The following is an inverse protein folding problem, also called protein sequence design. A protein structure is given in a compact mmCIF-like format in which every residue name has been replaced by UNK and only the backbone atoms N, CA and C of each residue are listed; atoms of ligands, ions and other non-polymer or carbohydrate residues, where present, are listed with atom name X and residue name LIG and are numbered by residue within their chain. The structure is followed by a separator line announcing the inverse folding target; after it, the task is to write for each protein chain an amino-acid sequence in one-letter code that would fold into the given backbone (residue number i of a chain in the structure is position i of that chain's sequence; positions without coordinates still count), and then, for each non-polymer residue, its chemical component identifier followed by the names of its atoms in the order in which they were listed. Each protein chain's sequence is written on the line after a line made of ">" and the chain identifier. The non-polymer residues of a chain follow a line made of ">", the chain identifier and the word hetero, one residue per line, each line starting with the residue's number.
data_IF_607304212482
#
_entry.id   IF_607304212482
#
_cell.length_a   1.000
_cell.length_b   1.000
_cell.length_c   1.000
_cell.angle_alpha   90.00
_cell.angle_beta   90.00
_cell.angle_gamma   90.00
#
_symmetry.space_group_name_H-M   'P 1'
#
loop_
_entity.id
_entity.type
_entity.pdbx_description
1 polymer ?
#
# COMPACT_ATOMS: atom_id res chain seq x y z
N UNK A 1 33.92 53.18 24.11
CA UNK A 1 33.81 51.78 22.98
C UNK A 1 33.82 50.59 23.99
N UNK A 2 32.76 50.02 23.28
CA UNK A 2 33.17 48.05 24.22
C UNK A 2 31.62 47.77 25.12
N UNK A 3 31.02 46.75 24.64
CA UNK A 3 30.90 45.71 25.21
C UNK A 3 29.38 44.87 25.11
N UNK A 4 28.64 44.95 23.94
CA UNK A 4 27.78 44.29 23.95
C UNK A 4 27.38 43.75 22.87
N UNK A 5 28.09 43.58 21.71
CA UNK A 5 28.33 42.82 20.26
C UNK A 5 28.78 41.61 19.80
N UNK A 6 29.14 41.15 20.57
CA UNK A 6 30.18 39.64 21.10
C UNK A 6 29.24 38.54 21.22
N UNK A 7 27.59 39.01 22.25
CA UNK A 7 26.88 37.62 22.36
C UNK A 7 26.13 37.25 21.28
N UNK A 8 25.59 38.30 20.39
CA UNK A 8 24.41 37.83 19.32
C UNK A 8 25.53 36.73 18.22
N UNK A 9 26.49 36.87 17.79
CA UNK A 9 27.35 36.31 17.16
C UNK A 9 27.78 34.74 17.46
N UNK A 10 27.58 34.70 18.68
CA UNK A 10 28.03 33.18 19.04
C UNK A 10 26.95 32.07 19.25
N UNK A 11 25.91 32.48 18.82
CA UNK A 11 24.76 31.37 19.04
C UNK A 11 23.74 31.42 17.23
N UNK A 12 24.55 31.24 16.40
CA UNK A 12 24.53 31.08 15.66
C UNK A 12 24.93 30.39 15.10
N UNK A 13 25.85 29.07 15.28
CA UNK A 13 26.97 28.09 14.98
C UNK A 13 26.57 27.31 16.53
N UNK A 14 25.99 26.14 16.26
CA UNK A 14 26.06 24.95 17.97
C UNK A 14 24.92 25.24 18.42
N UNK A 15 23.84 25.26 17.58
CA UNK A 15 22.26 24.06 17.58
C UNK A 15 22.41 23.29 16.30
N UNK A 16 22.97 22.19 16.51
CA UNK A 16 22.82 20.81 15.20
C UNK A 16 21.74 21.03 15.10
N UNK A 17 22.03 20.45 13.66
CA UNK A 17 20.53 19.75 13.05
C UNK A 17 20.28 18.76 13.89
N UNK A 18 18.59 19.06 14.88
CA UNK A 18 17.68 18.18 15.34
C UNK A 18 17.44 17.72 13.78
N UNK A 19 17.71 16.19 14.52
CA UNK A 19 16.79 14.95 13.82
C UNK A 19 15.49 15.45 13.52
N UNK A 20 14.77 16.04 12.51
CA UNK A 20 13.99 15.59 12.29
C UNK A 20 13.27 14.27 12.51
N UNK A 21 12.16 14.12 13.72
CA UNK A 21 11.65 13.48 14.42
C UNK A 21 11.20 12.66 13.77
N UNK A 22 11.53 11.43 12.50
CA UNK A 22 10.77 11.14 11.90
C UNK A 22 9.79 10.40 12.55
N UNK A 23 8.82 11.00 11.76
CA UNK A 23 7.20 10.73 12.47
C UNK A 23 7.16 9.03 12.08
N UNK A 24 7.38 8.17 13.00
CA UNK A 24 7.44 6.91 13.45
C UNK A 24 6.24 6.59 12.68
N UNK A 25 5.52 5.78 11.54
CA UNK A 25 4.61 5.40 10.88
C UNK A 25 4.33 4.54 11.95
N UNK A 26 2.65 4.88 12.70
CA UNK A 26 2.14 4.25 13.95
C UNK A 26 1.98 3.08 13.55
N UNK A 27 2.52 1.90 14.12
CA UNK A 27 2.88 0.12 14.05
C UNK A 27 1.48 0.09 14.49
N UNK A 28 0.30 -0.53 12.97
CA UNK A 28 -0.75 -0.62 13.27
C UNK A 28 -0.75 -1.90 13.63
N UNK A 29 -1.80 -2.31 14.64
CA UNK A 29 -2.35 -3.72 15.07
C UNK A 29 -3.24 -4.48 14.26
N UNK A 30 -3.33 -5.66 14.50
CA UNK A 30 -4.76 -6.11 13.77
C UNK A 30 -4.80 -7.55 15.08
N UNK A 31 -6.32 -7.61 14.96
CA UNK A 31 -6.65 -8.68 15.84
C UNK A 31 -7.10 -9.71 15.48
N UNK A 32 -6.69 -11.33 15.24
CA UNK A 32 -6.99 -12.43 14.74
C UNK A 32 -7.50 -13.22 16.19
N UNK A 33 -8.06 -14.54 15.15
CA UNK A 33 -8.58 -15.12 15.54
C UNK A 33 -9.79 -15.10 16.89
N UNK A 34 -10.13 -13.54 16.95
CA UNK A 34 -11.30 -13.27 17.51
C UNK A 34 -12.89 -13.43 16.89
N UNK A 35 -13.56 -14.03 17.91
CA UNK A 35 -15.40 -14.39 17.69
C UNK A 35 -16.12 -13.63 17.87
N UNK A 36 -15.65 -13.28 19.26
CA UNK A 36 -17.02 -12.15 19.82
C UNK A 36 -16.20 -11.79 21.41
N UNK A 37 -16.22 -10.43 21.54
CA UNK A 37 -16.32 -9.72 23.08
C UNK A 37 -16.79 -7.97 23.09
N UNK A 38 -17.03 -8.10 24.67
CA UNK A 38 -17.71 -6.73 25.26
C UNK A 38 -16.63 -5.92 25.09
N UNK A 39 -16.35 -5.20 24.49
CA UNK A 39 -15.58 -3.37 24.83
C UNK A 39 -16.06 -2.43 25.26
N UNK A 40 -15.78 -2.23 26.08
CA UNK A 40 -16.45 -0.63 27.12
C UNK A 40 -15.60 0.24 27.43
N UNK A 41 -15.63 1.50 26.60
CA UNK A 41 -14.91 2.83 27.24
C UNK A 41 -15.41 3.45 28.09
N UNK A 42 -14.85 3.76 29.21
CA UNK A 42 -15.35 4.65 30.41
C UNK A 42 -14.39 6.03 29.89
N UNK A 43 -14.80 7.23 29.80
CA UNK A 43 -14.58 7.98 29.51
C UNK A 43 -14.45 9.31 30.86
N UNK A 44 -13.42 9.83 31.37
CA UNK A 44 -13.96 10.83 31.79
C UNK A 44 -14.18 11.90 31.14
N UNK A 45 -15.20 13.25 31.17
CA UNK A 45 -15.97 14.05 31.17
C UNK A 45 -15.41 15.30 31.63
N UNK A 46 -14.87 15.46 32.42
CA UNK A 46 -14.44 16.95 33.56
C UNK A 46 -13.96 17.67 32.44
N UNK A 47 -14.28 18.78 32.58
CA UNK A 47 -14.00 20.26 31.67
C UNK A 47 -13.02 20.58 31.69
N UNK A 48 -11.30 20.02 32.87
CA UNK A 48 -10.30 19.91 32.34
C UNK A 48 -9.15 19.53 31.12
N UNK A 49 -10.46 18.70 30.63
CA UNK A 49 -9.92 17.96 29.23
C UNK A 49 -9.63 18.87 28.32
N UNK A 50 -10.75 19.51 27.98
CA UNK A 50 -10.81 20.57 27.16
C UNK A 50 -10.89 20.07 25.97
N UNK A 51 -11.26 21.00 24.81
CA UNK A 51 -11.59 20.60 23.18
C UNK A 51 -10.68 19.94 22.58
N UNK A 52 -9.41 20.14 22.68
CA UNK A 52 -8.01 19.77 21.96
C UNK A 52 -7.59 18.39 22.29
N UNK A 53 -7.76 18.35 23.89
CA UNK A 53 -7.45 16.98 24.49
C UNK A 53 -8.51 15.97 24.07
N UNK A 54 -9.70 16.25 23.63
CA UNK A 54 -10.97 15.34 23.49
C UNK A 54 -10.35 14.76 22.27
N UNK A 55 -10.13 15.43 21.09
CA UNK A 55 -9.50 15.07 19.84
C UNK A 55 -8.56 14.03 20.28
N UNK A 56 -8.06 13.93 20.75
CA UNK A 56 -6.93 13.37 20.94
C UNK A 56 -7.21 11.85 21.61
N UNK A 57 -8.03 12.00 22.65
CA UNK A 57 -8.54 10.75 23.05
C UNK A 57 -9.97 10.18 22.07
N UNK A 58 -10.80 10.58 21.65
CA UNK A 58 -11.26 10.16 20.56
C UNK A 58 -10.54 9.80 19.24
N UNK A 59 -9.09 9.91 18.85
CA UNK A 59 -8.71 9.75 17.82
C UNK A 59 -7.91 7.92 18.53
N UNK A 60 -7.39 7.84 20.09
CA UNK A 60 -6.93 7.09 20.16
C UNK A 60 -8.65 5.91 20.32
N UNK A 61 -9.66 6.11 21.12
CA UNK A 61 -10.66 5.10 20.93
C UNK A 61 -10.79 4.79 19.31
N UNK A 62 -10.75 5.93 18.39
CA UNK A 62 -10.95 5.17 16.66
C UNK A 62 -9.73 4.10 16.92
N UNK A 63 -8.50 4.45 17.25
CA UNK A 63 -7.45 3.37 16.72
C UNK A 63 -7.72 2.24 17.04
N UNK A 64 -7.93 2.55 18.98
CA UNK A 64 -8.57 1.01 19.77
C UNK A 64 -9.20 -0.34 18.82
N UNK A 65 -9.81 0.44 18.47
CA UNK A 65 -11.44 -0.24 17.64
C UNK A 65 -11.03 -0.92 15.96
N UNK A 66 -10.15 -0.24 15.20
CA UNK A 66 -9.53 -0.72 14.27
C UNK A 66 -8.75 -2.12 14.14
N UNK A 67 -8.20 -2.54 15.00
CA UNK A 67 -7.87 -4.07 15.53
C UNK A 67 -9.01 -4.81 14.80
N UNK A 68 -10.14 -4.30 15.31
CA UNK A 68 -11.82 -5.53 15.59
C UNK A 68 -11.76 -5.73 14.50
N UNK A 69 -12.16 -4.50 13.53
CA UNK A 69 -12.63 -4.41 12.26
C UNK A 69 -12.90 -5.61 11.41
N UNK A 70 -12.26 -6.42 11.56
CA UNK A 70 -12.05 -7.74 10.62
C UNK A 70 -13.03 -8.61 11.84
N UNK A 71 -13.25 -9.04 13.12
CA UNK A 71 -14.15 -9.30 13.82
C UNK A 71 -15.36 -8.92 14.34
N UNK A 72 -15.80 -7.78 13.48
CA UNK A 72 -16.86 -7.54 13.68
C UNK A 72 -18.06 -7.19 13.14
N UNK A 73 -18.09 -8.49 12.05
CA UNK A 73 -19.23 -8.59 11.30
C UNK A 73 -20.05 -10.41 11.77
N UNK A 74 -21.66 -9.87 12.34
CA UNK A 74 -22.47 -10.85 12.81
C UNK A 74 -22.26 -10.77 14.17
N UNK A 75 -22.60 -11.20 15.03
CA UNK A 75 -22.67 -11.35 16.73
C UNK A 75 -21.32 -10.80 17.23
N UNK A 76 -20.35 -10.49 16.72
CA UNK A 76 -18.80 -10.46 17.18
C UNK A 76 -18.38 -9.60 18.29
N UNK A 77 -17.69 -8.71 17.76
CA UNK A 77 -17.30 -7.82 18.88
C UNK A 77 -17.90 -6.13 18.78
N UNK A 78 -18.37 -6.19 20.05
CA UNK A 78 -19.10 -5.25 20.55
C UNK A 78 -18.85 -4.12 21.25
N UNK A 79 -18.63 -2.77 20.56
CA UNK A 79 -18.29 -1.27 21.48
C UNK A 79 -19.19 -0.58 21.84
N UNK A 80 -19.32 -0.35 23.10
CA UNK A 80 -19.93 1.07 24.04
C UNK A 80 -18.64 1.65 24.77
N UNK A 81 -19.00 3.05 24.80
CA UNK A 81 -18.64 4.02 25.16
C UNK A 81 -19.31 4.84 26.34
N UNK A 82 -18.99 5.41 27.52
CA UNK A 82 -19.80 5.53 28.79
C UNK A 82 -18.70 7.39 29.14
N UNK A 83 -19.57 8.38 28.77
CA UNK A 83 -18.89 9.58 28.93
C UNK A 83 -19.11 9.52 30.85
N UNK A 84 -18.24 9.98 31.83
CA UNK A 84 -19.02 10.30 32.97
C UNK A 84 -18.12 11.38 33.79
N UNK A 85 -19.34 12.33 34.20
CA UNK A 85 -18.86 14.05 34.64
C UNK A 85 -19.54 14.06 36.50
N UNK A 86 -20.28 14.56 36.46
CA UNK A 86 -20.97 15.34 37.56
C UNK A 86 -22.40 14.92 37.61
N UNK A 87 -23.15 14.24 36.29
CA UNK A 87 -24.08 13.10 35.44
C UNK A 87 -23.51 12.73 34.79
N UNK A 88 -23.37 11.51 34.60
CA UNK A 88 -23.34 10.59 33.77
C UNK A 88 -24.01 10.13 32.28
N UNK A 89 -23.64 10.97 31.26
CA UNK A 89 -24.66 10.84 29.95
C UNK A 89 -23.66 9.95 29.28
N UNK A 90 -24.77 8.99 29.07
CA UNK A 90 -24.43 8.26 27.69
C UNK A 90 -24.16 9.36 26.46
N UNK A 91 -23.30 9.78 26.18
CA UNK A 91 -23.23 9.72 25.00
C UNK A 91 -23.21 9.29 23.74
N UNK A 92 -23.07 9.14 22.72
CA UNK A 92 -22.92 8.44 21.44
C UNK A 92 -24.49 7.96 21.06
N UNK A 93 -25.31 8.96 20.54
CA UNK A 93 -26.62 8.67 19.32
C UNK A 93 -25.38 8.98 17.65
N UNK A 94 -25.82 8.33 17.41
CA UNK A 94 -25.64 7.95 15.52
C UNK A 94 -23.94 7.79 15.24
N UNK A 95 -23.65 6.66 15.05
CA UNK A 95 -22.66 5.71 14.28
C UNK A 95 -23.77 4.68 13.54
N UNK A 96 -23.51 4.38 12.08
CA UNK A 96 -24.17 3.92 11.25
C UNK A 96 -23.63 3.43 9.92
N UNK A 97 -23.16 2.10 9.93
CA UNK A 97 -22.77 1.06 8.83
C UNK A 97 -21.63 1.37 8.14
N UNK A 98 -20.99 0.18 8.35
CA UNK A 98 -19.66 -0.01 7.81
C UNK A 98 -19.45 0.22 6.29
N UNK A 99 -18.84 0.79 6.26
CA UNK A 99 -17.85 1.65 4.96
C UNK A 99 -17.52 2.45 4.81
N UNK A 100 -16.80 3.45 6.24
CA UNK A 100 -16.03 4.62 6.01
C UNK A 100 -15.78 4.88 7.54
N UNK A 101 -14.81 3.94 8.18
CA UNK A 101 -13.88 4.68 9.23
C UNK A 101 -14.76 4.88 10.46
N UNK A 102 -15.53 4.45 11.10
CA UNK A 102 -16.74 4.86 11.57
C UNK A 102 -16.76 3.78 12.95
N UNK A 103 -16.95 3.46 13.90
CA UNK A 103 -17.47 2.74 15.19
C UNK A 103 -18.61 2.89 15.57
N UNK A 104 -19.37 1.42 15.53
CA UNK A 104 -20.79 1.34 15.85
C UNK A 104 -21.07 1.63 17.59
N UNK A 105 -21.01 3.03 18.05
CA UNK A 105 -21.26 2.98 19.38
C UNK A 105 -23.03 3.19 19.98
N UNK A 106 -23.35 2.19 20.72
CA UNK A 106 -25.04 2.01 21.00
C UNK A 106 -24.81 2.94 22.37
N UNK A 107 -26.34 3.89 22.05
CA UNK A 107 -26.83 4.74 23.36
C UNK A 107 -26.73 4.14 24.50
N UNK A 108 -27.14 2.61 25.20
CA UNK A 108 -27.07 2.38 26.01
C UNK A 108 -25.88 0.92 26.20
N UNK A 109 -25.25 0.21 27.04
CA UNK A 109 -24.21 -0.58 27.65
C UNK A 109 -25.31 -1.79 26.99
N UNK A 110 -25.03 -2.32 26.15
CA UNK A 110 -25.76 -3.67 25.88
C UNK A 110 -25.36 -4.36 26.74
N UNK A 111 -26.53 -5.53 27.86
CA UNK A 111 -25.92 -5.94 28.49
C UNK A 111 -25.40 -7.47 27.97
N UNK A 112 -24.21 -7.75 28.97
CA UNK A 112 -22.93 -8.37 28.96
C UNK A 112 -23.15 -9.89 28.76
N UNK A 113 -22.74 -10.51 27.35
CA UNK A 113 -23.21 -11.95 27.43
C UNK A 113 -22.59 -12.91 27.95
N UNK A 114 -23.14 -13.52 28.45
CA UNK A 114 -22.60 -14.39 29.74
C UNK A 114 -21.57 -15.15 29.39
N UNK A 115 -21.14 -15.46 28.04
CA UNK A 115 -20.33 -16.42 27.43
C UNK A 115 -18.81 -15.58 26.35
N UNK A 116 -18.71 -14.74 26.44
CA UNK A 116 -17.81 -13.74 25.85
C UNK A 116 -16.61 -13.00 26.94
N UNK A 117 -15.74 -12.47 26.81
CA UNK A 117 -14.83 -11.85 26.92
C UNK A 117 -15.42 -10.39 27.17
N UNK A 118 -15.06 -10.09 28.28
CA UNK A 118 -15.40 -9.02 28.61
C UNK A 118 -14.05 -7.64 29.10
N UNK A 119 -14.04 -6.58 28.21
CA UNK A 119 -13.01 -5.94 28.46
C UNK A 119 -13.59 -4.45 28.94
N UNK A 120 -12.96 -3.69 29.99
CA UNK A 120 -13.29 -2.23 30.13
C UNK A 120 -12.06 -1.64 30.37
N UNK A 121 -12.34 -0.51 29.35
CA UNK A 121 -10.99 0.60 29.29
C UNK A 121 -11.36 2.26 30.02
N UNK A 122 -10.64 2.22 30.95
CA UNK A 122 -10.96 3.53 31.54
C UNK A 122 -9.94 4.84 31.32
N UNK A 123 -10.59 5.57 30.98
CA UNK A 123 -9.35 6.64 30.34
C UNK A 123 -9.65 8.20 30.95
N UNK A 124 -9.01 8.81 31.87
CA UNK A 124 -9.28 10.09 32.74
C UNK A 124 -7.77 10.78 33.04
N UNK A 125 -7.70 11.91 32.89
CA UNK A 125 -7.14 12.98 33.37
C UNK A 125 -6.79 13.47 34.58
N UNK A 126 -7.64 12.79 35.23
CA UNK A 126 -7.96 13.68 37.10
C UNK A 126 -7.89 12.37 37.88
N UNK A 127 -8.42 12.80 39.42
CA UNK A 127 -8.47 12.05 40.70
C UNK A 127 -10.13 11.86 40.58
N UNK A 128 -10.38 10.47 40.82
CA UNK A 128 -11.17 10.18 41.58
C UNK A 128 -12.01 10.84 42.68
N UNK A 129 -13.28 11.34 43.20
CA UNK A 129 -13.97 11.97 43.96
C UNK A 129 -14.71 11.01 45.28
N UNK A 130 -14.87 9.90 44.66
CA UNK A 130 -15.59 7.99 45.26
C UNK A 130 -14.10 7.21 45.44
N UNK A 131 -14.84 6.37 45.98
CA UNK A 131 -14.27 5.03 46.40
C UNK A 131 -14.94 4.45 45.22
N UNK A 132 -13.43 4.09 43.67
CA UNK A 132 -13.19 3.63 42.69
C UNK A 132 -13.18 1.91 42.86
N UNK A 133 -12.53 1.68 44.03
CA UNK A 133 -11.89 0.58 44.34
C UNK A 133 -12.96 -0.44 44.67
N UNK A 134 -14.08 -0.17 45.07
CA UNK A 134 -15.25 -1.40 45.41
C UNK A 134 -15.95 -1.66 44.11
N UNK A 135 -16.10 -0.23 43.37
CA UNK A 135 -16.77 -0.58 42.01
C UNK A 135 -15.57 -1.86 40.78
N UNK A 136 -14.23 -1.38 40.83
CA UNK A 136 -13.67 -1.90 40.49
C UNK A 136 -13.35 -3.43 40.47
N UNK A 137 -13.54 -3.86 41.72
CA UNK A 137 -13.49 -5.26 42.12
C UNK A 137 -14.76 -5.94 41.99
N UNK A 138 -15.72 -5.48 41.94
CA UNK A 138 -17.25 -6.34 41.80
C UNK A 138 -16.91 -6.49 40.10
N UNK A 139 -16.40 -5.75 39.32
CA UNK A 139 -16.40 -5.80 37.95
C UNK A 139 -15.35 -6.44 37.49
N UNK A 140 -14.06 -7.00 37.92
CA UNK A 140 -13.21 -8.05 38.66
C UNK A 140 -13.89 -9.01 38.82
N UNK A 141 -14.52 -9.09 39.92
CA UNK A 141 -15.42 -10.43 40.18
C UNK A 141 -15.86 -11.07 39.02
N UNK A 142 -16.61 -9.89 37.99
CA UNK A 142 -17.89 -10.60 37.30
C UNK A 142 -16.78 -10.86 35.98
N UNK A 143 -15.95 -10.88 36.06
CA UNK A 143 -14.88 -11.90 34.65
C UNK A 143 -14.41 -10.44 34.06
N UNK A 144 -14.30 -9.47 34.16
CA UNK A 144 -14.23 -7.94 33.63
C UNK A 144 -12.89 -7.93 33.44
N UNK A 145 -12.21 -7.58 32.53
CA UNK A 145 -11.08 -7.20 32.38
C UNK A 145 -10.82 -5.64 32.07
N UNK A 146 -10.46 -5.20 33.53
CA UNK A 146 -10.14 -3.71 33.64
C UNK A 146 -8.40 -2.93 33.04
N UNK A 147 -8.73 -2.04 32.12
CA UNK A 147 -7.74 -1.66 31.62
C UNK A 147 -8.37 0.30 32.35
N UNK A 148 -6.59 0.63 33.17
CA UNK A 148 -6.60 2.27 33.41
C UNK A 148 -5.43 3.14 32.38
N UNK A 149 -6.26 3.89 31.91
CA UNK A 149 -5.28 4.87 31.50
C UNK A 149 -4.80 6.21 31.95
N UNK A 150 -4.28 6.84 32.73
CA UNK A 150 -4.26 7.89 33.37
C UNK A 150 -3.44 8.58 32.67
N UNK A 151 -3.80 10.04 32.63
CA UNK A 151 -3.17 10.96 31.90
C UNK A 151 -2.72 12.35 32.74
N UNK A 152 -1.47 13.02 32.34
CA UNK A 152 -1.29 14.42 32.86
C UNK A 152 -1.47 14.17 34.79
N UNK A 153 -2.43 14.35 35.46
CA UNK A 153 -2.78 14.56 36.49
C UNK A 153 -3.70 13.35 37.71
N UNK A 154 -3.76 12.22 36.40
CA UNK A 154 -4.33 11.29 37.37
C UNK A 154 -3.31 10.58 37.93
N UNK A 155 -4.66 10.12 39.31
CA UNK A 155 -3.66 9.25 40.34
C UNK A 155 -2.99 8.07 40.16
N UNK A 156 -1.85 7.87 39.72
CA UNK A 156 -1.37 6.27 39.18
C UNK A 156 -1.53 5.64 40.41
N UNK A 157 -1.54 5.50 41.25
CA UNK A 157 -1.95 4.75 42.72
C UNK A 157 -3.27 4.27 42.81
N UNK A 158 -3.92 5.53 42.68
CA UNK A 158 -5.26 4.92 42.08
C UNK A 158 -5.86 3.95 41.21
N UNK A 159 -5.44 3.91 40.13
CA UNK A 159 -5.36 3.73 38.90
C UNK A 159 -4.90 2.31 39.00
N UNK A 160 -3.79 2.26 39.75
CA UNK A 160 -3.01 0.44 39.58
C UNK A 160 -4.18 -0.21 40.57
N UNK A 161 -5.00 0.40 41.47
CA UNK A 161 -5.64 -0.57 42.03
C UNK A 161 -7.02 -1.13 41.23
N UNK A 162 -7.44 0.04 40.65
CA UNK A 162 -8.42 -0.05 39.59
C UNK A 162 -8.37 -1.16 38.28
N UNK A 163 -7.09 -0.90 37.96
CA UNK A 163 -6.58 -2.15 36.76
C UNK A 163 -6.79 -3.57 37.37
N UNK A 164 -6.64 -4.52 36.49
CA UNK A 164 -6.75 -5.59 36.48
C UNK A 164 -5.22 -6.22 36.78
N UNK A 165 -4.92 -7.28 37.13
CA UNK A 165 -3.75 -7.87 37.65
C UNK A 165 -2.85 -8.88 36.12
N UNK A 166 -1.49 -8.83 35.70
CA UNK A 166 -0.79 -8.58 36.66
C UNK A 166 -0.90 -6.89 35.92
N UNK A 167 -0.95 -5.51 36.96
CA UNK A 167 -0.74 -4.27 36.72
C UNK A 167 -0.14 -3.85 35.31
N UNK A 168 1.04 -4.22 34.80
CA UNK A 168 2.43 -4.06 34.00
C UNK A 168 1.29 -4.25 32.98
N UNK A 169 0.05 -5.15 32.71
CA UNK A 169 -0.52 -5.39 31.03
C UNK A 169 -1.40 -4.21 31.21
N UNK A 170 -1.96 -3.96 32.23
CA UNK A 170 -3.34 -3.27 32.50
C UNK A 170 -3.37 -1.92 32.64
N UNK A 171 -2.47 -1.53 33.22
CA UNK A 171 -1.93 0.18 33.59
C UNK A 171 -1.27 0.75 32.87
N UNK A 172 -1.51 2.08 32.05
CA UNK A 172 -0.58 2.63 31.65
C UNK A 172 -0.87 4.11 32.02
N UNK A 173 0.28 5.06 31.80
CA UNK A 173 0.33 6.20 32.72
C UNK A 173 0.68 6.95 31.42
N UNK A 174 0.11 8.44 30.95
CA UNK A 174 1.65 9.33 30.18
C UNK A 174 0.96 10.89 30.99
N UNK A 175 2.18 11.44 30.53
CA UNK A 175 2.12 12.84 31.39
C UNK A 175 1.64 13.86 30.20
N UNK A 176 1.36 13.37 28.92
CA UNK A 176 0.37 14.54 28.19
C UNK A 176 -0.38 13.12 27.04
N UNK A 177 -1.65 13.91 26.82
CA UNK A 177 -2.42 13.27 25.74
C UNK A 177 -2.06 13.11 24.36
N UNK A 178 -0.95 13.74 23.75
CA UNK A 178 -0.17 14.02 22.55
C UNK A 178 0.80 12.24 22.40
N UNK A 179 0.93 11.67 23.53
CA UNK A 179 1.41 10.05 23.52
C UNK A 179 0.76 9.54 23.36
N UNK A 180 -0.81 9.25 23.83
CA UNK A 180 -1.78 8.54 23.44
C UNK A 180 -1.41 8.04 22.22
N UNK A 181 -1.33 8.30 21.28
CA UNK A 181 -0.94 7.93 19.85
C UNK A 181 0.28 6.81 19.73
N UNK A 182 1.44 7.02 21.10
CA UNK A 182 2.31 5.62 21.08
C UNK A 182 1.84 5.15 21.86
N UNK A 183 1.04 4.97 23.01
CA UNK A 183 0.56 4.09 23.50
C UNK A 183 -0.50 2.85 22.65
N UNK A 184 -1.15 3.63 21.99
CA UNK A 184 -2.49 2.63 20.85
C UNK A 184 -1.65 1.22 20.66
N UNK A 185 -0.58 1.09 19.39
CA UNK A 185 -0.36 -0.27 19.38
C UNK A 185 0.11 -1.32 20.54
N UNK A 186 0.55 -1.04 21.96
CA UNK A 186 0.48 -1.10 23.09
C UNK A 186 -0.33 -1.92 24.06
N UNK A 187 -1.44 -0.98 24.12
CA UNK A 187 -2.82 -0.94 24.08
C UNK A 187 -3.79 -1.49 23.53
N UNK A 188 -3.63 -1.81 22.43
CA UNK A 188 -4.35 -2.75 21.39
C UNK A 188 -3.85 -3.73 21.25
N UNK A 189 -2.71 -4.21 21.23
CA UNK A 189 -1.92 -5.83 21.68
C UNK A 189 -2.52 -6.31 23.02
N UNK A 190 -2.67 -5.65 23.74
CA UNK A 190 -3.11 -6.11 24.84
C UNK A 190 -4.75 -6.65 25.37
N UNK A 191 -5.58 -5.65 24.94
CA UNK A 191 -6.77 -5.76 24.63
C UNK A 191 -7.03 -6.71 24.09
N UNK A 192 -6.77 -7.09 22.72
CA UNK A 192 -6.39 -8.12 21.87
C UNK A 192 -6.36 -9.46 22.21
N UNK A 193 -5.29 -9.22 22.92
CA UNK A 193 -4.79 -11.01 23.96
C UNK A 193 -6.00 -10.82 25.33
N UNK A 194 -6.58 -10.17 25.84
CA UNK A 194 -7.49 -10.14 26.96
C UNK A 194 -8.85 -10.28 26.32
N UNK A 195 -9.04 -10.09 24.82
CA UNK A 195 -10.06 -10.60 24.30
C UNK A 195 -10.32 -12.26 24.06
N UNK A 196 -8.64 -12.77 24.19
CA UNK A 196 -8.64 -14.21 23.59
C UNK A 196 -8.48 -13.84 22.20
N UNK A 197 -8.11 -13.08 21.86
CA UNK A 197 -7.08 -12.72 20.10
C UNK A 197 -6.05 -12.88 20.29
N UNK A 198 -5.62 -12.79 18.92
CA UNK A 198 -4.05 -12.67 18.76
C UNK A 198 -3.38 -11.68 17.74
N UNK A 199 -2.77 -11.07 18.58
CA UNK A 199 -2.48 -9.56 17.83
C UNK A 199 -1.36 -9.78 16.86
N UNK A 200 -1.62 -9.78 15.86
CA UNK A 200 -0.91 -9.41 14.56
C UNK A 200 -0.09 -7.93 14.28
N UNK A 201 1.16 -7.86 14.17
CA UNK A 201 1.82 -6.05 14.11
C UNK A 201 1.46 -6.52 12.06
N UNK A 202 0.45 -5.46 12.03
CA UNK A 202 0.69 -5.27 10.43
C UNK A 202 1.74 -4.30 9.97
N UNK A 203 2.37 -4.47 8.43
CA UNK A 203 3.24 -3.95 8.59
C UNK A 203 2.53 -2.49 8.60
N UNK A 204 2.79 -0.96 8.98
CA UNK A 204 2.61 -0.05 8.75
C UNK A 204 1.98 0.65 7.37
N UNK A 205 0.81 0.23 7.02
CA UNK A 205 0.37 0.93 5.77
C UNK A 205 1.13 1.87 4.96
N UNK A 206 1.79 1.43 4.15
CA UNK A 206 2.80 2.33 3.91
C UNK A 206 4.70 1.24 3.58
N UNK A 207 4.03 -0.08 4.11
CA UNK A 207 5.59 -0.57 3.60
C UNK A 207 5.47 -0.83 2.35
N UNK A 208 6.72 -0.69 1.38
CA UNK A 208 6.78 -0.58 0.25
C UNK A 208 6.69 -2.07 -0.45
N UNK A 209 5.98 -2.28 -0.92
CA UNK A 209 5.82 -3.56 -1.90
C UNK A 209 6.30 -3.24 -3.33
N UNK A 210 7.11 -4.52 -3.87
CA UNK A 210 6.91 -5.02 -5.13
C UNK A 210 6.02 -4.28 -5.81
N UNK A 211 6.21 -4.18 -7.72
CA UNK A 211 5.13 -4.09 -8.90
C UNK A 211 4.62 -5.85 -8.47
N UNK A 212 2.84 -6.37 -9.05
CA UNK A 212 3.11 -7.77 -8.89
C UNK A 212 2.17 -7.64 -10.29
N UNK A 213 1.72 -8.92 -10.64
CA UNK A 213 1.26 -9.57 -11.71
C UNK A 213 1.59 -9.01 -13.20
N UNK A 214 3.06 -9.37 -13.18
CA UNK A 214 3.24 -8.62 -14.72
C UNK A 214 2.91 -9.51 -16.11
N UNK A 215 2.50 -8.60 -16.91
CA UNK A 215 1.88 -9.15 -18.14
C UNK A 215 2.93 -8.44 -19.03
N UNK A 216 3.50 -9.51 -20.08
CA UNK A 216 3.90 -9.24 -21.21
C UNK A 216 3.36 -9.59 -22.14
N UNK A 217 2.78 -8.60 -23.44
CA UNK A 217 1.89 -8.85 -24.08
C UNK A 217 1.93 -8.26 -25.55
N UNK A 218 1.57 -8.58 -26.75
CA UNK A 218 1.33 -7.96 -28.16
C UNK A 218 3.40 -7.82 -28.55
N UNK A 219 4.38 -9.31 -28.11
CA UNK A 219 5.79 -9.32 -28.95
C UNK A 219 5.29 -9.07 -30.25
N UNK A 220 6.08 -7.89 -30.58
CA UNK A 220 6.46 -7.46 -32.62
C UNK A 220 7.95 -7.93 -31.91
N UNK A 221 8.47 -7.83 -33.58
CA UNK A 221 10.27 -8.25 -33.88
C UNK A 221 10.66 -7.38 -33.57
N UNK A 222 10.49 -6.55 -32.67
CA UNK A 222 11.28 -5.32 -32.53
C UNK A 222 10.72 -4.56 -31.14
N UNK A 223 9.50 -4.99 -30.56
CA UNK A 223 8.57 -4.23 -29.58
C UNK A 223 7.89 -5.19 -28.71
N UNK A 224 7.80 -5.12 -27.29
CA UNK A 224 7.02 -5.66 -26.64
C UNK A 224 5.84 -4.45 -25.67
N UNK A 225 4.98 -5.02 -25.02
CA UNK A 225 4.19 -4.16 -24.62
C UNK A 225 4.25 -4.85 -22.82
N UNK A 226 4.96 -4.08 -21.59
CA UNK A 226 5.08 -4.73 -20.31
C UNK A 226 4.12 -4.06 -19.67
N UNK A 227 3.26 -4.45 -19.20
CA UNK A 227 2.04 -3.98 -18.09
C UNK A 227 2.11 -4.36 -16.61
N UNK A 228 1.91 -3.97 -15.44
CA UNK A 228 1.76 -4.56 -13.75
C UNK A 228 0.87 -3.48 -12.93
N UNK A 229 0.76 -4.88 -12.43
CA UNK A 229 -0.03 -4.45 -10.69
C UNK A 229 1.01 -3.05 -9.90
N UNK A 230 0.40 -1.89 -9.65
CA UNK A 230 0.92 -1.22 -8.86
C UNK A 230 1.41 -1.76 -7.59
N UNK A 231 2.73 -1.12 -7.04
CA UNK A 231 3.28 -1.09 -5.90
C UNK A 231 2.60 -0.39 -4.61
N UNK A 232 2.54 -0.52 -3.58
CA UNK A 232 2.08 0.03 -2.54
C UNK A 232 3.10 0.83 -1.78
N UNK A 233 2.14 1.69 -1.70
CA UNK A 233 3.54 3.11 -1.08
C UNK A 233 3.55 4.17 -2.04
N UNK A 234 4.25 5.42 -1.19
CA UNK A 234 4.87 6.24 -1.72
C UNK A 234 6.06 6.03 -2.88
N UNK A 235 5.30 5.46 -4.20
CA UNK A 235 6.44 5.21 -4.96
C UNK A 235 6.51 6.13 -5.91
N UNK A 236 7.67 6.63 -5.83
CA UNK A 236 8.36 7.82 -6.50
C UNK A 236 8.27 7.44 -8.36
N UNK A 237 8.70 6.61 -8.86
CA UNK A 237 8.46 5.48 -10.03
C UNK A 237 8.79 4.19 -10.32
N UNK A 238 8.81 4.03 -11.58
CA UNK A 238 9.21 2.33 -11.64
C UNK A 238 10.37 2.38 -12.74
N UNK A 239 11.61 1.50 -12.59
CA UNK A 239 12.68 0.75 -13.09
C UNK A 239 12.42 -0.28 -14.19
N UNK A 240 12.45 0.04 -15.41
CA UNK A 240 11.74 -1.56 -16.19
C UNK A 240 13.69 -2.00 -16.92
N UNK A 241 13.79 -3.06 -16.26
CA UNK A 241 14.80 -3.75 -16.83
C UNK A 241 14.88 -4.68 -17.72
N UNK A 242 15.34 -5.06 -18.97
CA UNK A 242 15.67 -5.98 -19.78
C UNK A 242 16.57 -6.36 -20.77
N UNK A 243 16.52 -7.54 -20.21
CA UNK A 243 18.16 -8.55 -20.72
C UNK A 243 17.97 -9.40 -21.90
N UNK A 244 18.33 -9.46 -23.19
CA UNK A 244 18.70 -10.70 -24.05
C UNK A 244 19.04 -12.16 -23.28
N UNK A 245 18.28 -13.20 -23.28
CA UNK A 245 18.31 -14.37 -23.28
C UNK A 245 19.38 -15.15 -23.94
N UNK A 246 20.06 -16.23 -23.27
CA UNK A 246 20.98 -17.19 -24.33
C UNK A 246 20.41 -18.50 -24.94
N UNK A 247 20.64 -18.89 -25.92
CA UNK A 247 19.96 -20.14 -25.99
C UNK A 247 19.81 -21.48 -25.18
N UNK A 248 20.73 -20.68 -24.09
CA UNK A 248 20.61 -21.60 -22.58
C UNK A 248 19.82 -21.05 -21.51
N UNK A 249 18.91 -20.08 -21.99
CA UNK A 249 18.41 -19.14 -20.74
C UNK A 249 19.02 -18.24 -19.74
N UNK A 250 20.11 -18.51 -20.01
CA UNK A 250 20.70 -17.46 -19.34
C UNK A 250 20.84 -15.97 -19.61
N UNK A 251 20.69 -14.89 -18.91
CA UNK A 251 20.33 -13.27 -18.99
C UNK A 251 22.29 -12.99 -19.65
N UNK A 252 22.12 -12.50 -20.75
CA UNK A 252 23.49 -11.20 -21.47
C UNK A 252 23.39 -10.12 -20.49
N UNK A 253 23.70 -10.11 -19.42
CA UNK A 253 24.08 -9.02 -18.48
C UNK A 253 24.82 -7.69 -19.33
N UNK A 254 25.68 -7.70 -20.49
CA UNK A 254 26.42 -7.15 -20.88
C UNK A 254 25.58 -6.52 -21.90
N UNK A 255 24.61 -6.60 -22.11
CA UNK A 255 23.16 -6.01 -23.24
C UNK A 255 22.25 -6.07 -22.59
N UNK A 256 22.02 -5.91 -21.19
CA UNK A 256 20.85 -5.22 -19.96
C UNK A 256 20.64 -4.04 -20.75
N UNK A 257 19.43 -3.44 -20.77
CA UNK A 257 18.77 -2.27 -21.23
C UNK A 257 18.04 -1.87 -19.69
N UNK A 258 17.64 -0.07 -19.52
CA UNK A 258 16.86 0.11 -18.78
C UNK A 258 15.66 1.52 -19.34
N UNK A 259 14.60 1.32 -18.69
CA UNK A 259 14.08 2.43 -19.18
C UNK A 259 13.15 2.66 -17.76
N UNK A 260 13.09 4.17 -17.30
CA UNK A 260 12.34 4.41 -16.31
C UNK A 260 10.83 5.15 -16.65
N UNK A 261 10.06 4.92 -15.73
CA UNK A 261 7.93 4.92 -15.82
C UNK A 261 8.13 5.93 -14.94
N UNK A 262 7.19 7.20 -14.79
CA UNK A 262 6.40 7.38 -14.12
C UNK A 262 5.74 7.13 -12.82
N UNK A 263 5.20 7.34 -11.79
CA UNK A 263 4.67 6.38 -10.97
C UNK A 263 3.36 6.65 -10.60
N UNK A 264 2.72 7.38 -11.92
CA UNK A 264 1.37 7.46 -12.53
C UNK A 264 1.10 6.23 -13.46
N UNK A 265 2.44 6.05 -13.78
CA UNK A 265 2.15 4.59 -15.12
C UNK A 265 2.93 3.63 -14.57
N UNK A 266 1.55 2.18 -14.76
CA UNK A 266 2.00 1.06 -15.08
C UNK A 266 2.11 0.04 -15.72
N UNK A 267 2.57 0.63 -16.98
CA UNK A 267 2.58 0.16 -18.10
C UNK A 267 3.57 1.00 -19.15
N UNK A 268 4.21 0.23 -19.97
CA UNK A 268 5.50 0.90 -21.21
C UNK A 268 5.60 -0.30 -22.54
N UNK A 269 6.29 0.45 -23.24
CA UNK A 269 6.32 -0.49 -24.69
C UNK A 269 8.05 -0.47 -24.62
N UNK A 270 8.20 -0.87 -24.49
CA UNK A 270 9.63 -1.50 -24.80
C UNK A 270 10.06 -1.66 -26.71
N UNK A 271 10.89 -0.63 -27.04
CA UNK A 271 11.28 -0.61 -28.06
C UNK A 271 12.70 -1.39 -28.90
N UNK A 272 13.43 -1.23 -29.86
CA UNK A 272 14.60 -1.58 -30.09
C UNK A 272 15.24 -2.97 -30.10
N UNK A 273 13.98 -3.86 -29.72
CA UNK A 273 14.38 -4.93 -29.51
C UNK A 273 14.89 -5.78 -30.54
N UNK A 274 15.78 -7.02 -30.63
CA UNK A 274 16.23 -8.21 -31.40
C UNK A 274 14.69 -8.94 -32.01
N UNK A 275 14.53 -9.52 -33.19
CA UNK A 275 13.58 -10.25 -33.49
C UNK A 275 13.86 -11.61 -33.08
N UNK A 276 12.88 -12.84 -32.99
CA UNK A 276 13.66 -14.16 -32.47
C UNK A 276 14.17 -14.22 -31.36
N UNK A 277 14.07 -13.02 -30.52
CA UNK A 277 14.97 -13.00 -29.07
C UNK A 277 14.13 -13.33 -27.96
N UNK A 278 14.61 -14.31 -27.19
CA UNK A 278 14.09 -14.28 -25.44
C UNK A 278 14.39 -13.04 -24.40
N UNK A 279 13.54 -12.53 -23.64
CA UNK A 279 13.91 -11.25 -22.98
C UNK A 279 13.59 -11.97 -21.41
N UNK A 280 14.31 -11.79 -20.61
CA UNK A 280 13.98 -11.13 -19.36
C UNK A 280 13.55 -9.99 -19.23
N UNK A 281 12.49 -9.67 -18.56
CA UNK A 281 12.27 -8.54 -18.39
C UNK A 281 11.87 -8.18 -16.46
N UNK A 282 12.36 -7.16 -15.99
CA UNK A 282 12.40 -7.05 -14.89
C UNK A 282 11.64 -5.68 -14.68
N UNK A 283 10.99 -5.33 -13.20
CA UNK A 283 10.26 -4.22 -13.25
C UNK A 283 10.34 -4.18 -11.83
N UNK A 284 11.01 -2.95 -11.25
CA UNK A 284 11.52 -2.43 -9.74
C UNK A 284 10.80 -1.57 -9.47
N UNK A 285 10.11 -1.07 -8.39
CA UNK A 285 9.51 0.05 -7.72
C UNK A 285 10.80 0.86 -7.43
N UNK A 286 10.20 2.48 -7.40
CA UNK A 286 11.46 3.41 -6.34
C UNK A 286 11.00 4.04 -5.58
N UNK A 287 11.28 4.26 -4.87
CA UNK A 287 11.11 5.16 -4.03
C UNK A 287 12.11 6.16 -3.31
N UNK A 288 11.76 7.25 -2.65
CA UNK A 288 12.33 8.19 -2.14
C UNK A 288 14.07 8.05 -1.35
N UNK A 289 14.07 6.84 -0.88
CA UNK A 289 15.32 6.24 -0.23
C UNK A 289 15.40 5.08 -0.51
N UNK A 290 14.81 3.68 -1.50
CA UNK A 290 14.94 2.69 -1.43
C UNK A 290 14.04 2.41 -2.95
N UNK A 291 14.29 0.98 -3.23
CA UNK A 291 14.63 0.18 -4.18
C UNK A 291 13.32 -1.04 -3.57
N UNK A 292 12.29 -0.95 -3.89
CA UNK A 292 11.37 -2.26 -3.84
C UNK A 292 11.73 -3.57 -4.50
N UNK A 293 11.11 -4.44 -3.67
CA UNK A 293 10.85 -6.15 -4.63
C UNK A 293 10.49 -5.77 -6.25
N UNK A 294 11.27 -6.85 -7.09
CA UNK A 294 11.26 -6.38 -8.07
C UNK A 294 10.55 -7.87 -9.01
N UNK A 295 9.78 -7.42 -9.83
CA UNK A 295 8.97 -8.74 -10.62
C UNK A 295 9.65 -9.05 -11.93
N UNK A 296 9.59 -10.76 -12.23
CA UNK A 296 10.38 -11.03 -13.19
C UNK A 296 9.60 -12.02 -14.02
N UNK A 297 9.61 -11.49 -15.73
CA UNK A 297 9.21 -12.55 -16.74
C UNK A 297 9.90 -12.21 -17.79
N UNK A 298 9.49 -13.61 -18.48
CA UNK A 298 9.69 -13.68 -20.26
C UNK A 298 9.02 -13.86 -21.08
N UNK A 299 9.73 -13.22 -22.14
CA UNK A 299 8.91 -13.22 -23.23
C UNK A 299 9.77 -13.15 -24.60
N UNK A 300 9.46 -13.69 -25.25
CA UNK A 300 9.98 -13.79 -26.95
C UNK A 300 9.43 -13.01 -27.82
N UNK A 301 10.59 -12.31 -28.71
CA UNK A 301 9.90 -11.59 -29.83
C UNK A 301 9.38 -12.29 -30.57
N UNK A 302 8.91 -11.57 -31.72
CA UNK A 302 8.31 -12.46 -33.04
C UNK A 302 9.64 -12.29 -34.31
N UNK A 303 9.42 -12.85 -35.45
CA UNK A 303 10.26 -12.53 -36.40
C UNK A 303 9.69 -11.27 -37.14
N UNK A 304 10.93 -9.92 -37.31
CA UNK A 304 9.97 -8.74 -38.13
C UNK A 304 8.74 -9.45 -38.72
N UNK A 305 8.16 -8.44 -38.93
CA UNK A 305 6.44 -8.61 -39.77
C UNK A 305 7.13 -8.11 -41.30
N UNK A 306 6.49 -9.06 -41.96
CA UNK A 306 6.71 -9.39 -43.60
C UNK A 306 6.53 -7.82 -44.23
N UNK A 307 6.53 -7.80 -45.49
CA UNK A 307 5.95 -6.62 -45.77
C UNK A 307 4.65 -6.54 -46.35
N UNK A 308 3.35 -5.92 -46.48
CA UNK A 308 2.38 -6.22 -46.63
C UNK A 308 2.10 -5.94 -48.27
N UNK A 309 1.80 -7.35 -49.12
CA UNK A 309 2.29 -6.83 -50.45
C UNK A 309 0.79 -6.78 -50.96
N UNK A 310 0.79 -5.96 -51.56
CA UNK A 310 -0.66 -5.81 -52.30
C UNK A 310 -0.36 -5.19 -54.10
N UNK A 311 -1.21 -6.44 -54.91
CA UNK A 311 -1.38 -6.88 -56.31
C UNK A 311 -2.34 -5.54 -56.36
N UNK A 312 -2.06 -4.38 -57.40
CA UNK A 312 -3.01 -3.57 -58.11
C UNK A 312 -2.60 -3.46 -59.83
N UNK A 313 -3.56 -3.22 -60.74
CA UNK A 313 -3.26 -3.07 -61.84
C UNK A 313 -3.56 -4.21 -62.35
N UNK A 314 -3.72 -5.44 -62.48
CA UNK A 314 -3.44 -6.20 -63.24
C UNK A 314 -4.41 -6.41 -64.60
N UNK A 315 -3.40 -6.74 -65.74
CA UNK A 315 -3.74 -7.31 -66.91
C UNK A 315 -3.73 -8.41 -67.35
N UNK A 316 -4.12 -8.57 -68.21
CA UNK A 316 -3.57 -10.13 -69.08
C UNK A 316 -2.06 -10.62 -69.54
N UNK A 317 -1.03 -9.03 -69.24
CA UNK A 317 0.49 -9.14 -69.14
C UNK A 317 1.01 -8.45 -68.13
N UNK A 318 0.43 -7.72 -67.30
CA UNK A 318 1.20 -6.80 -65.88
C UNK A 318 0.66 -7.15 -65.21
N UNK A 319 1.18 -7.02 -64.23
CA UNK A 319 1.14 -6.98 -62.77
C UNK A 319 1.81 -5.37 -62.03
N UNK A 320 1.16 -5.28 -61.05
CA UNK A 320 1.40 -3.62 -60.29
C UNK A 320 1.98 -3.96 -59.43
N UNK A 321 2.85 -4.57 -58.21
CA UNK A 321 2.81 -4.90 -56.77
C UNK A 321 4.00 -3.85 -56.14
N UNK A 322 2.79 -3.66 -55.47
CA UNK A 322 3.41 -2.38 -54.07
C UNK A 322 3.44 -3.01 -52.79
N UNK A 323 4.13 -3.04 -52.37
CA UNK A 323 4.29 -3.26 -50.49
C UNK A 323 4.70 -1.94 -49.65
N UNK A 324 4.25 -1.97 -48.24
CA UNK A 324 4.97 -1.39 -47.11
C UNK A 324 6.31 -1.73 -47.19
N UNK A 325 7.35 -0.76 -46.54
CA UNK A 325 8.19 -0.39 -46.69
C UNK A 325 9.05 -1.09 -45.01
N UNK A 326 8.97 -2.37 -44.58
CA UNK A 326 9.89 -3.04 -43.47
C UNK A 326 11.17 -1.97 -43.23
N UNK A 327 10.82 -1.29 -41.61
CA UNK A 327 11.74 -0.98 -40.92
C UNK A 327 13.19 -1.53 -41.06
N UNK A 328 14.28 -0.98 -41.22
CA UNK A 328 15.52 -1.88 -41.18
C UNK A 328 15.48 -3.27 -42.46
N UNK A 329 15.07 -3.39 -43.50
CA UNK A 329 15.13 -4.00 -44.38
C UNK A 329 16.16 -3.49 -45.46
N UNK A 330 17.29 -4.66 -45.30
CA UNK A 330 18.49 -4.06 -46.44
C UNK A 330 18.32 -4.49 -47.86
N UNK A 331 17.18 -4.97 -48.18
CA UNK A 331 16.55 -5.64 -49.29
C UNK A 331 15.26 -6.19 -49.57
N UNK A 332 14.80 -6.36 -50.63
CA UNK A 332 13.07 -6.97 -51.05
C UNK A 332 13.64 -8.27 -52.00
N UNK A 333 13.21 -9.28 -52.28
CA UNK A 333 12.96 -10.19 -52.77
C UNK A 333 11.75 -10.73 -52.70
N UNK A 334 11.39 -10.55 -54.54
CA UNK A 334 9.74 -11.19 -54.81
C UNK A 334 10.44 -11.90 -55.65
N UNK A 335 9.71 -13.32 -55.20
CA UNK A 335 9.17 -14.44 -55.97
C UNK A 335 7.71 -14.71 -56.62
N UNK A 336 7.58 -15.30 -57.62
CA UNK A 336 6.36 -15.58 -58.48
C UNK A 336 6.32 -16.86 -59.26
N UNK A 337 5.56 -17.60 -59.51
CA UNK A 337 5.29 -18.68 -60.21
C UNK A 337 3.71 -18.83 -60.95
N UNK A 338 3.75 -19.26 -61.71
CA UNK A 338 2.43 -19.35 -62.70
C UNK A 338 1.69 -20.34 -61.46
N UNK A 339 0.28 -20.26 -61.42
CA UNK A 339 -0.31 -21.16 -60.95
C UNK A 339 -0.77 -22.47 -61.61
N UNK A 340 -0.15 -22.82 -62.34
CA UNK A 340 -0.65 -23.99 -63.81
C UNK A 340 1.02 -24.95 -63.21
N UNK A 341 1.91 -24.36 -62.74
CA UNK A 341 2.87 -25.13 -62.77
C UNK A 341 4.29 -24.09 -63.35
N UNK A 342 5.22 -23.92 -62.86
CA UNK A 342 5.98 -23.41 -64.03
C UNK A 342 7.81 -23.26 -62.79
N UNK A 343 8.62 -22.81 -63.76
CA UNK A 343 9.71 -22.25 -63.01
C UNK A 343 9.70 -21.02 -62.06
N UNK A 344 10.05 -21.24 -60.85
CA UNK A 344 9.62 -19.87 -60.07
C UNK A 344 10.81 -18.72 -60.42
N UNK A 345 10.29 -17.73 -60.97
CA UNK A 345 10.67 -16.27 -61.30
C UNK A 345 11.04 -15.26 -59.97
N UNK A 346 12.15 -14.63 -60.03
CA UNK A 346 12.50 -13.86 -58.64
C UNK A 346 13.45 -12.74 -59.56
N UNK A 347 12.86 -11.90 -57.92
CA UNK A 347 13.81 -10.23 -58.71
C UNK A 347 14.05 -9.64 -57.71
N UNK A 348 15.23 -9.41 -57.15
CA UNK A 348 15.81 -8.37 -55.71
C UNK A 348 16.15 -7.40 -55.89
N UNK A 349 15.76 -6.12 -54.96
CA UNK A 349 16.29 -4.93 -55.12
C UNK A 349 17.06 -4.52 -53.99
N UNK A 350 18.00 -3.74 -53.53
CA UNK A 350 18.32 -2.99 -52.51
C UNK A 350 17.68 -1.71 -52.29
N UNK A 351 17.82 -1.75 -51.17
CA UNK A 351 17.32 0.05 -51.05
C UNK A 351 16.51 0.88 -51.46
N UNK A 352 15.02 1.35 -51.98
CA UNK A 352 14.32 2.27 -52.38
C UNK A 352 13.14 2.12 -52.51
N UNK A 353 11.96 3.33 -51.91
CA UNK A 353 11.04 3.26 -52.00
C UNK A 353 9.78 3.28 -53.34
N UNK A 354 8.36 2.59 -53.30
CA UNK A 354 7.33 2.85 -54.38
C UNK A 354 7.06 1.92 -54.60
N UNK A 355 5.81 2.44 -55.57
CA UNK A 355 5.16 0.56 -56.35
C UNK A 355 5.70 0.56 -57.71
N UNK A 356 6.37 -0.32 -58.27
CA UNK A 356 6.54 -1.35 -59.30
C UNK A 356 5.85 -1.93 -60.10
N UNK A 357 6.18 -2.07 -61.59
CA UNK A 357 5.21 -2.87 -62.58
C UNK A 357 6.47 -3.96 -62.84
N UNK A 358 5.62 -4.79 -63.16
CA UNK A 358 5.81 -6.17 -63.60
C UNK A 358 5.52 -6.56 -65.20
N UNK A 359 6.30 -6.54 -65.82
CA UNK A 359 5.55 -6.84 -67.03
C UNK A 359 6.32 -5.58 -68.59
N UNK A 360 6.16 -5.92 -69.31
CA UNK A 360 6.41 -4.59 -70.89
C UNK A 360 5.34 -3.60 -70.21
N UNK A 361 6.24 -2.62 -69.64
CA UNK A 361 5.72 -1.24 -69.11
C UNK A 361 6.70 -0.35 -70.20
N UNK A 362 5.94 0.01 -70.91
CA UNK A 362 5.87 0.98 -71.65
C UNK A 362 6.40 2.19 -70.79
N UNK A 363 7.37 3.36 -70.31
CA UNK A 363 7.01 4.66 -70.06
C UNK A 363 6.84 5.17 -70.88
N UNK A 364 5.25 6.20 -69.95
CA UNK A 364 4.24 7.29 -70.85
C UNK A 364 4.90 7.95 -69.96
#
# INVERSE_FOLDING_TARGET
>A
MKLPLLVAALCAGILARAPRAQAQAAERVTCTRLYAADIVFLLDGSSSIGRANFREVRAFLEGLALPFAGAAAGPGVRFAAVQYSDDPRTEFGAWRRAGSGALPLAPTVPSPRPSVPKVCILITDGRSQDLVDTAAQRLKGQGVKLFAVGIKNADPEELRRVASQPTADFFFYVNDFSILRTLLPLVSRRVCTSAGGVPVALPPDGSPSGPRDLVLSEPTGQSLRVQWTAASGPVSGYQVQYTPLTGLGQPRLGERREVSVPAGETGTRLQGLQPLTEYQVTVIALYANSVGEAVSGTARTTALEGPELTVQNTTAHSLLLAWRGVPGATGYRVTWRLLSGGPTQQQSWARARGPRCFGTCSRR
#
